data_IF_612571880452
#
_entry.id   IF_612571880452
#
_cell.length_a   1.000
_cell.length_b   1.000
_cell.length_c   1.000
_cell.angle_alpha   90.00
_cell.angle_beta   90.00
_cell.angle_gamma   90.00
#
_symmetry.space_group_name_H-M   'P 1'
#
loop_
_entity.id
_entity.type
_entity.pdbx_description
1 polymer ?
#
# COMPACT_ATOMS: atom_id res chain seq x y z
N UNK A 1 4.98 -78.73 -39.88
CA UNK A 1 5.69 -78.53 -38.48
C UNK A 1 5.32 -79.39 -37.50
N UNK A 2 5.89 -80.69 -37.27
CA UNK A 2 5.44 -82.11 -36.77
C UNK A 2 5.06 -82.17 -35.24
N UNK A 3 3.68 -82.26 -35.11
CA UNK A 3 3.13 -83.63 -34.91
C UNK A 3 3.24 -83.88 -33.27
N UNK A 4 2.26 -84.67 -32.93
CA UNK A 4 2.49 -85.58 -31.68
C UNK A 4 2.14 -84.47 -29.84
N UNK A 5 0.87 -84.30 -30.20
CA UNK A 5 0.22 -84.71 -28.71
C UNK A 5 -0.15 -86.55 -28.30
N UNK A 6 0.98 -86.58 -28.11
CA UNK A 6 1.55 -88.14 -27.25
C UNK A 6 0.03 -88.53 -26.06
N UNK A 7 -1.34 -88.66 -26.66
CA UNK A 7 -2.41 -89.23 -25.75
C UNK A 7 -1.40 -90.60 -25.40
N UNK A 8 -0.74 -91.13 -24.91
CA UNK A 8 -0.55 -92.26 -23.98
C UNK A 8 -1.86 -92.83 -23.17
N UNK A 9 -2.98 -93.19 -23.37
CA UNK A 9 -3.49 -94.38 -23.11
C UNK A 9 -3.06 -95.14 -22.57
N UNK A 10 -2.37 -94.94 -21.34
CA UNK A 10 -1.79 -96.39 -19.92
C UNK A 10 -3.42 -96.73 -19.98
N UNK A 11 -2.84 -98.05 -19.77
CA UNK A 11 -4.70 -98.76 -19.18
C UNK A 11 -5.64 -97.98 -18.46
N UNK A 12 -6.56 -97.78 -18.22
CA UNK A 12 -7.73 -97.22 -17.24
C UNK A 12 -7.26 -98.58 -16.15
N UNK A 13 -6.56 -98.77 -15.36
CA UNK A 13 -6.63 -99.33 -14.28
C UNK A 13 -7.85 -98.72 -13.75
N UNK A 14 -9.47 -99.36 -13.59
CA UNK A 14 -10.43 -98.78 -13.06
C UNK A 14 -9.82 -99.05 -11.32
N UNK A 15 -9.45 -97.96 -10.94
CA UNK A 15 -9.40 -97.47 -9.23
C UNK A 15 -10.49 -96.20 -9.19
N UNK A 16 -11.49 -96.60 -9.01
CA UNK A 16 -12.71 -95.47 -8.58
C UNK A 16 -11.84 -95.04 -7.44
N UNK A 17 -12.24 -93.45 -7.63
CA UNK A 17 -11.55 -92.69 -6.69
C UNK A 17 -11.60 -93.33 -5.38
N UNK A 18 -11.18 -93.47 -4.62
CA UNK A 18 -10.87 -93.84 -3.47
C UNK A 18 -11.62 -92.88 -1.91
N UNK A 19 -12.09 -92.81 -1.35
CA UNK A 19 -12.48 -91.87 -0.76
C UNK A 19 -11.66 -90.60 0.32
N UNK A 20 -10.63 -91.25 -0.15
CA UNK A 20 -8.84 -90.56 0.13
C UNK A 20 -8.92 -89.67 -0.71
N UNK A 21 -8.96 -90.05 -1.91
CA UNK A 21 -8.88 -89.01 -3.41
C UNK A 21 -9.89 -87.81 -3.23
N UNK A 22 -11.04 -88.18 -2.94
CA UNK A 22 -12.29 -87.13 -2.77
C UNK A 22 -12.03 -86.02 -1.45
N UNK A 23 -11.68 -86.64 -0.57
CA UNK A 23 -11.21 -85.70 1.04
C UNK A 23 -10.04 -85.13 0.34
N UNK A 24 -8.55 -85.57 -0.36
CA UNK A 24 -7.59 -84.78 -0.71
C UNK A 24 -8.22 -83.51 -1.65
N UNK A 25 -9.19 -83.80 -2.65
CA UNK A 25 -9.88 -82.55 -3.53
C UNK A 25 -10.88 -81.49 -2.51
N UNK A 26 -11.26 -82.38 -1.64
CA UNK A 26 -12.22 -81.37 -1.02
C UNK A 26 -11.50 -80.43 0.32
N UNK A 27 -10.14 -81.20 0.85
CA UNK A 27 -9.52 -80.04 2.11
C UNK A 27 -8.61 -79.43 0.71
N UNK A 28 -8.05 -79.71 -0.34
CA UNK A 28 -7.44 -78.69 -1.15
C UNK A 28 -8.16 -77.38 -1.68
N UNK A 29 -9.28 -77.77 -2.05
CA UNK A 29 -10.54 -76.79 -2.29
C UNK A 29 -10.76 -76.01 -1.21
N UNK A 30 -10.79 -76.54 -0.02
CA UNK A 30 -11.24 -75.76 1.04
C UNK A 30 -9.95 -75.14 1.38
N UNK A 31 -8.90 -75.17 1.63
CA UNK A 31 -7.66 -75.03 2.39
C UNK A 31 -7.69 -73.86 1.05
N UNK A 32 -7.37 -73.50 -0.44
CA UNK A 32 -7.50 -72.97 -1.61
C UNK A 32 -8.55 -72.01 -0.91
N UNK A 33 -9.80 -72.26 -0.91
CA UNK A 33 -10.90 -71.43 -0.86
C UNK A 33 -10.53 -70.25 0.49
N UNK A 34 -10.34 -71.41 1.55
CA UNK A 34 -10.38 -70.53 2.98
C UNK A 34 -8.64 -69.45 2.97
N UNK A 35 -7.79 -69.55 1.65
CA UNK A 35 -6.88 -68.82 1.94
C UNK A 35 -7.19 -67.60 0.95
N UNK A 36 -7.48 -68.20 -0.44
CA UNK A 36 -8.18 -66.54 -1.49
C UNK A 36 -9.05 -65.92 -0.12
N UNK A 37 -9.81 -66.26 0.51
CA UNK A 37 -10.82 -65.53 1.78
C UNK A 37 -9.78 -65.04 2.87
N UNK A 38 -9.13 -65.39 3.10
CA UNK A 38 -8.34 -64.73 4.03
C UNK A 38 -7.38 -63.42 3.56
N UNK A 39 -6.84 -63.90 2.38
CA UNK A 39 -5.92 -63.23 2.01
C UNK A 39 -6.97 -61.70 1.59
N UNK A 40 -8.40 -61.91 0.67
CA UNK A 40 -9.33 -61.10 0.77
C UNK A 40 -9.84 -60.60 2.36
N UNK A 41 -9.88 -61.07 3.18
CA UNK A 41 -9.88 -60.68 4.30
C UNK A 41 -8.65 -59.46 4.99
N UNK A 42 -7.71 -59.92 4.98
CA UNK A 42 -6.54 -59.44 4.89
C UNK A 42 -6.34 -58.38 4.31
N UNK A 43 -6.32 -57.78 3.08
CA UNK A 43 -6.61 -56.70 2.34
C UNK A 43 -7.65 -55.80 2.09
N UNK A 44 -8.62 -56.21 2.74
CA UNK A 44 -9.78 -55.12 3.59
C UNK A 44 -9.35 -54.70 4.16
N UNK A 45 -8.75 -55.54 5.06
CA UNK A 45 -8.73 -54.49 6.38
C UNK A 45 -7.31 -53.99 6.16
N UNK A 46 -6.62 -53.97 5.28
CA UNK A 46 -5.49 -53.15 5.44
C UNK A 46 -5.65 -51.91 4.81
N UNK A 47 -6.73 -52.00 3.72
CA UNK A 47 -7.54 -51.14 2.46
C UNK A 47 -8.07 -50.35 3.43
N UNK A 48 -9.08 -50.71 4.37
CA UNK A 48 -10.10 -49.94 5.04
C UNK A 48 -8.66 -49.20 6.59
N UNK A 49 -8.30 -49.73 6.74
CA UNK A 49 -6.74 -49.29 7.70
C UNK A 49 -6.49 -47.75 7.04
N UNK A 50 -5.66 -48.13 5.45
CA UNK A 50 -5.08 -46.91 5.14
C UNK A 50 -6.00 -46.06 4.68
N UNK A 51 -7.11 -46.19 4.46
CA UNK A 51 -8.13 -45.09 3.95
C UNK A 51 -8.14 -44.37 5.30
N UNK A 52 -8.53 -44.94 5.99
CA UNK A 52 -8.82 -44.08 7.56
C UNK A 52 -7.71 -43.12 8.22
N UNK A 53 -6.09 -43.87 8.21
CA UNK A 53 -5.19 -43.18 8.58
C UNK A 53 -5.13 -42.16 6.99
N UNK A 54 -5.16 -42.35 5.97
CA UNK A 54 -4.81 -41.38 4.92
C UNK A 54 -6.28 -39.92 5.54
N UNK A 55 -7.51 -40.31 5.34
CA UNK A 55 -8.26 -39.53 5.97
C UNK A 55 -8.12 -38.06 7.27
N UNK A 56 -7.34 -39.18 8.36
CA UNK A 56 -7.14 -38.54 9.16
C UNK A 56 -6.09 -37.52 8.81
N UNK A 57 -4.65 -37.92 8.33
CA UNK A 57 -3.59 -37.06 7.68
C UNK A 57 -4.31 -35.76 7.26
N UNK A 58 -5.32 -36.48 6.17
CA UNK A 58 -5.61 -35.01 5.21
C UNK A 58 -6.24 -34.15 5.87
N UNK A 59 -6.97 -34.49 6.91
CA UNK A 59 -7.93 -33.56 8.35
C UNK A 59 -6.94 -32.70 8.89
N UNK A 60 -5.40 -33.26 9.79
CA UNK A 60 -4.28 -32.69 10.15
C UNK A 60 -4.13 -31.70 9.12
N UNK A 61 -3.54 -31.95 7.92
CA UNK A 61 -3.12 -31.35 7.16
C UNK A 61 -3.65 -29.70 6.93
N UNK A 62 -5.38 -30.07 6.61
CA UNK A 62 -5.92 -28.97 6.42
C UNK A 62 -6.76 -28.22 7.53
N UNK A 63 -6.59 -29.01 8.97
CA UNK A 63 -6.48 -28.37 10.11
C UNK A 63 -5.03 -27.03 10.01
N UNK A 64 -3.92 -27.57 10.18
CA UNK A 64 -2.71 -26.88 10.41
C UNK A 64 -2.91 -25.79 9.00
N UNK A 65 -2.91 -26.09 8.24
CA UNK A 65 -3.27 -24.82 7.06
C UNK A 65 -4.36 -23.43 7.71
N UNK A 66 -4.85 -23.97 8.19
CA UNK A 66 -6.18 -22.99 8.58
C UNK A 66 -6.12 -22.31 10.01
N UNK A 67 -4.58 -23.28 11.04
CA UNK A 67 -4.35 -22.18 11.96
C UNK A 67 -3.28 -21.88 11.29
N UNK A 68 -2.34 -21.97 10.29
CA UNK A 68 -1.20 -21.27 9.67
C UNK A 68 -1.43 -19.93 9.04
N UNK A 69 -3.35 -19.76 8.14
CA UNK A 69 -3.63 -18.80 8.30
C UNK A 69 -4.23 -18.12 8.99
N UNK A 70 -5.23 -18.11 10.39
CA UNK A 70 -5.51 -17.76 11.17
C UNK A 70 -3.88 -16.76 11.85
N UNK A 71 -2.52 -17.25 12.26
CA UNK A 71 -1.56 -17.11 12.89
C UNK A 71 -1.24 -15.67 12.01
N UNK A 72 -1.28 -16.01 10.38
CA UNK A 72 -0.52 -15.26 9.53
C UNK A 72 -1.79 -14.16 9.70
N UNK A 73 -2.59 -14.33 9.89
CA UNK A 73 -4.11 -13.13 9.49
C UNK A 73 -3.10 -12.09 10.96
N UNK A 74 -3.71 -12.80 12.36
CA UNK A 74 -2.46 -12.09 13.79
C UNK A 74 -1.72 -11.58 13.62
N UNK A 75 -0.76 -11.83 12.74
CA UNK A 75 0.90 -11.01 12.42
C UNK A 75 0.26 -9.76 11.48
N UNK A 76 -0.37 -9.75 10.37
CA UNK A 76 -0.88 -9.35 9.54
C UNK A 76 -1.87 -7.75 10.57
N UNK A 77 -2.75 -8.51 11.09
CA UNK A 77 -3.58 -7.33 11.78
C UNK A 77 -2.56 -6.37 12.80
N UNK A 78 -1.99 -6.83 13.84
CA UNK A 78 -1.00 -5.98 14.59
C UNK A 78 -0.06 -5.12 13.51
N UNK A 79 0.35 -5.87 12.05
CA UNK A 79 1.34 -4.56 11.26
C UNK A 79 -0.02 -3.29 10.68
N UNK A 80 -1.36 -3.59 10.59
CA UNK A 80 -2.11 -3.18 9.80
C UNK A 80 -1.96 -1.88 11.34
N UNK A 81 -2.70 -2.14 12.13
CA UNK A 81 -2.80 -1.13 13.60
C UNK A 81 -1.58 -0.57 13.78
N UNK A 82 -0.61 -0.70 13.84
CA UNK A 82 0.55 0.17 13.60
C UNK A 82 0.37 1.02 12.30
N UNK A 83 0.59 0.69 11.27
CA UNK A 83 0.30 1.76 10.05
C UNK A 83 -0.57 2.06 10.20
N UNK A 84 -2.05 1.76 11.10
CA UNK A 84 -3.03 3.03 11.12
C UNK A 84 -2.79 4.07 11.75
N UNK A 85 -2.02 3.85 13.10
CA UNK A 85 -1.16 5.02 14.15
C UNK A 85 -0.40 5.41 13.45
N UNK A 86 0.59 4.93 12.56
CA UNK A 86 1.31 5.74 11.78
C UNK A 86 1.07 6.86 10.90
N UNK A 87 -0.25 6.35 9.96
CA UNK A 87 -0.85 7.68 9.39
C UNK A 87 -2.07 8.02 9.86
N UNK A 88 -2.59 8.15 10.99
CA UNK A 88 -3.52 8.80 11.50
C UNK A 88 -2.52 9.93 11.95
N UNK A 89 -1.17 9.57 12.51
CA UNK A 89 -0.39 10.65 13.35
C UNK A 89 0.10 11.65 12.31
N UNK A 90 0.21 10.94 10.60
CA UNK A 90 0.87 11.69 9.59
C UNK A 90 -0.68 12.69 8.77
N UNK A 91 -1.25 12.10 8.82
CA UNK A 91 -2.39 13.41 8.67
C UNK A 91 -2.99 14.73 9.25
N UNK A 92 -2.77 13.85 10.70
CA UNK A 92 -2.77 14.93 11.73
C UNK A 92 -1.93 16.00 11.94
N UNK A 93 -0.64 15.95 11.79
CA UNK A 93 0.33 16.58 12.07
C UNK A 93 0.79 16.98 10.66
N UNK A 94 0.44 16.56 9.42
CA UNK A 94 0.58 16.98 8.36
C UNK A 94 2.12 16.77 7.89
N UNK A 95 3.20 16.36 8.52
CA UNK A 95 4.17 16.08 8.18
C UNK A 95 4.50 15.24 7.03
N UNK A 96 6.09 15.87 6.78
CA UNK A 96 6.94 15.65 5.11
C UNK A 96 7.25 14.01 5.12
N UNK A 97 7.67 13.25 6.41
CA UNK A 97 7.52 12.01 6.69
C UNK A 97 6.84 10.81 7.07
N UNK A 98 6.42 9.51 6.23
CA UNK A 98 5.57 9.01 6.50
C UNK A 98 6.21 7.82 6.99
N UNK A 99 6.14 6.74 8.25
CA UNK A 99 6.72 5.81 8.25
C UNK A 99 5.76 4.89 7.83
N UNK A 100 6.67 3.39 7.45
CA UNK A 100 5.98 2.22 6.58
C UNK A 100 6.19 0.96 7.27
N UNK A 101 5.48 0.24 7.47
CA UNK A 101 5.43 -0.81 8.32
C UNK A 101 5.85 -2.11 6.82
N UNK A 102 6.73 -2.68 7.34
CA UNK A 102 7.22 -3.53 6.09
C UNK A 102 6.60 -4.78 6.15
N UNK A 103 5.93 -5.41 6.87
CA UNK A 103 5.24 -6.57 7.66
C UNK A 103 3.87 -6.32 7.14
N UNK A 104 3.10 -5.13 6.45
CA UNK A 104 2.50 -5.48 5.91
C UNK A 104 2.34 -6.02 4.43
N UNK A 105 1.92 -7.68 4.14
CA UNK A 105 2.12 -8.17 3.12
C UNK A 105 1.11 -9.64 3.63
N UNK A 106 0.37 -9.80 2.29
CA UNK A 106 -0.24 -10.77 1.91
C UNK A 106 0.44 -11.89 0.96
N UNK A 107 1.67 -12.39 1.10
CA UNK A 107 2.31 -13.26 0.43
C UNK A 107 2.03 -14.43 1.22
N UNK A 108 1.38 -15.01 2.10
CA UNK A 108 0.88 -16.31 2.42
C UNK A 108 -0.29 -16.79 1.72
N UNK A 109 -1.26 -15.69 1.18
CA UNK A 109 -2.40 -15.88 0.40
C UNK A 109 -2.21 -17.10 -0.48
N UNK A 110 -0.89 -17.36 -1.20
CA UNK A 110 -0.31 -17.66 -2.07
C UNK A 110 -0.26 -19.63 -2.16
N UNK A 111 -0.32 -19.92 -0.46
CA UNK A 111 -0.11 -20.92 -0.14
C UNK A 111 -1.25 -21.35 0.79
N UNK A 112 -2.35 -20.82 0.42
CA UNK A 112 -3.61 -21.12 1.47
C UNK A 112 -4.36 -21.71 0.38
N UNK A 113 -4.99 -22.52 0.63
CA UNK A 113 -6.34 -23.52 -0.01
C UNK A 113 -7.39 -22.96 0.47
N UNK A 114 -8.50 -22.11 -0.09
CA UNK A 114 -9.63 -21.31 0.50
C UNK A 114 -10.73 -22.44 0.59
N UNK A 115 -10.57 -23.97 -0.01
CA UNK A 115 -11.62 -24.91 -0.10
C UNK A 115 -11.65 -25.42 1.49
N UNK A 116 -10.26 -25.64 2.00
CA UNK A 116 -9.54 -26.04 3.71
C UNK A 116 -10.64 -24.98 4.06
N UNK A 117 -10.44 -23.75 4.52
CA UNK A 117 -11.23 -21.90 4.91
C UNK A 117 -13.13 -22.98 5.00
N UNK A 118 -13.12 -22.99 3.38
CA UNK A 118 -14.72 -23.35 3.98
C UNK A 118 -15.00 -24.94 4.03
N UNK A 119 -14.15 -25.63 4.12
CA UNK A 119 -14.46 -27.17 4.38
C UNK A 119 -14.68 -26.99 6.38
N UNK A 120 -13.79 -26.23 6.58
CA UNK A 120 -13.65 -26.18 7.83
C UNK A 120 -14.55 -25.19 8.95
N UNK A 121 -15.45 -24.58 8.02
CA UNK A 121 -16.50 -23.25 8.41
C UNK A 121 -17.84 -24.28 8.42
N UNK A 122 -17.80 -25.28 7.21
CA UNK A 122 -19.12 -25.78 6.73
C UNK A 122 -19.23 -25.53 5.89
N UNK A 123 -19.59 -26.52 4.43
CA UNK A 123 -20.01 -25.57 3.21
C UNK A 123 -21.47 -25.89 3.47
N UNK A 124 -22.19 -25.61 4.33
CA UNK A 124 -23.88 -24.92 4.26
C UNK A 124 -23.89 -24.03 4.91
N UNK A 125 -22.99 -23.42 6.12
CA UNK A 125 -22.71 -21.65 6.49
C UNK A 125 -22.16 -21.02 5.60
N UNK A 126 -23.67 -20.46 4.84
CA UNK A 126 -23.71 -19.87 3.86
C UNK A 126 -22.93 -17.99 4.64
N UNK A 127 -23.57 -17.85 5.60
CA UNK A 127 -22.82 -16.54 6.23
C UNK A 127 -21.22 -16.83 6.93
N UNK A 128 -20.63 -17.84 7.09
CA UNK A 128 -19.38 -18.18 7.36
C UNK A 128 -18.44 -18.25 6.12
N UNK A 129 -18.66 -18.51 4.96
CA UNK A 129 -18.30 -18.75 3.77
C UNK A 129 -18.39 -17.11 3.43
N UNK A 130 -19.69 -16.43 3.50
CA UNK A 130 -19.63 -15.17 2.70
C UNK A 130 -17.99 -14.05 3.48
N UNK A 131 -18.12 -14.35 5.10
CA UNK A 131 -17.53 -13.72 5.88
C UNK A 131 -16.01 -14.17 5.48
N UNK A 132 -15.80 -15.87 4.87
CA UNK A 132 -14.32 -15.70 4.01
C UNK A 132 -14.11 -14.96 3.39
N UNK A 133 -14.74 -15.04 2.26
CA UNK A 133 -15.36 -14.20 0.68
C UNK A 133 -14.57 -12.89 0.84
N UNK A 134 -15.59 -11.92 1.51
CA UNK A 134 -15.01 -10.62 2.01
C UNK A 134 -13.89 -9.80 2.82
N UNK A 135 -13.59 -11.35 3.42
CA UNK A 135 -11.63 -11.24 3.75
C UNK A 135 -11.06 -11.26 2.75
N UNK A 136 -11.34 -12.57 1.86
CA UNK A 136 -10.19 -12.44 0.78
C UNK A 136 -10.37 -11.91 0.08
N UNK A 137 -11.70 -11.05 -0.29
CA UNK A 137 -11.18 -9.61 -1.50
C UNK A 137 -10.75 -8.84 -0.75
N UNK A 138 -10.62 -8.41 0.61
CA UNK A 138 -9.95 -7.52 1.17
C UNK A 138 -8.85 -7.56 1.29
N UNK A 139 -8.04 -9.16 1.80
CA UNK A 139 -6.66 -9.37 1.63
C UNK A 139 -6.19 -9.18 0.38
N UNK A 140 -6.52 -9.28 -0.87
CA UNK A 140 -6.34 -9.25 -2.38
C UNK A 140 -5.85 -8.01 -2.54
N UNK A 141 -7.05 -7.12 -2.13
CA UNK A 141 -6.46 -4.82 -2.06
C UNK A 141 -5.15 -4.93 -1.07
N UNK A 142 -4.59 -5.54 -0.49
CA UNK A 142 -3.70 -5.32 0.17
C UNK A 142 -2.27 -5.64 -0.23
N UNK A 143 -2.47 -6.57 -1.61
CA UNK A 143 -1.46 -6.79 -2.00
C UNK A 143 -0.45 -5.90 -2.39
N UNK A 144 -0.60 -4.84 -3.37
CA UNK A 144 -0.35 -3.68 -3.55
C UNK A 144 -0.06 -2.36 -2.81
N UNK A 145 -0.62 -2.71 -1.70
CA UNK A 145 -0.93 -1.38 -0.61
C UNK A 145 0.57 -0.83 -0.47
N UNK A 146 1.79 -1.30 -0.28
CA UNK A 146 2.95 -0.88 0.07
C UNK A 146 3.28 0.00 -1.11
N UNK A 147 3.38 -0.42 -2.01
CA UNK A 147 3.92 0.19 -3.39
C UNK A 147 3.23 1.24 -3.64
N UNK A 148 1.99 1.05 -3.70
CA UNK A 148 0.64 2.30 -3.84
C UNK A 148 0.78 3.74 -2.96
N UNK A 149 1.24 3.10 -1.57
CA UNK A 149 1.59 4.29 -0.75
C UNK A 149 2.78 4.61 -0.41
N UNK A 150 4.29 4.11 -1.02
CA UNK A 150 5.00 4.51 -1.36
C UNK A 150 5.65 5.20 -2.20
N UNK A 151 4.15 5.27 -3.68
CA UNK A 151 4.43 5.55 -4.93
C UNK A 151 3.83 7.06 -4.68
N UNK A 152 2.70 6.92 -4.01
CA UNK A 152 2.21 7.99 -3.67
C UNK A 152 2.70 9.48 -2.92
N UNK A 153 3.42 9.16 -2.18
CA UNK A 153 4.12 10.05 -0.91
C UNK A 153 5.66 10.42 -1.81
N UNK A 154 6.28 9.62 -2.76
CA UNK A 154 7.24 9.90 -3.45
C UNK A 154 7.09 10.90 -4.58
N UNK A 155 5.77 10.52 -5.03
CA UNK A 155 5.20 11.33 -6.29
C UNK A 155 4.41 12.98 -5.46
N UNK A 156 3.92 12.66 -4.64
CA UNK A 156 3.77 14.45 -3.43
C UNK A 156 4.64 14.73 -3.30
N UNK A 157 5.84 14.41 -2.82
CA UNK A 157 6.90 14.58 -2.53
C UNK A 157 7.93 15.81 -3.70
N UNK A 158 7.85 14.62 -4.29
CA UNK A 158 8.46 15.34 -5.69
C UNK A 158 7.69 16.63 -6.69
N UNK A 159 6.30 16.28 -6.55
CA UNK A 159 5.48 17.60 -6.84
C UNK A 159 5.82 18.70 -6.17
N UNK A 160 5.60 18.69 -4.79
CA UNK A 160 5.94 19.58 -3.97
C UNK A 160 7.03 20.35 -4.03
N UNK A 161 7.97 19.71 -3.81
CA UNK A 161 9.30 20.16 -4.65
C UNK A 161 9.68 20.93 -5.55
N UNK A 162 9.13 20.49 -6.22
CA UNK A 162 8.99 21.29 -7.94
C UNK A 162 8.39 22.38 -8.04
N UNK A 163 7.29 22.72 -7.19
CA UNK A 163 6.93 23.93 -6.59
C UNK A 163 7.26 24.83 -5.63
N UNK A 164 7.72 24.60 -4.91
CA UNK A 164 8.42 25.01 -3.87
C UNK A 164 9.62 25.68 -4.56
N UNK A 165 10.29 25.38 -5.05
CA UNK A 165 11.94 25.83 -6.07
C UNK A 165 11.31 26.62 -6.45
N UNK A 166 9.80 26.90 -7.22
CA UNK A 166 10.16 28.15 -7.91
C UNK A 166 9.52 29.23 -6.70
N UNK A 167 8.43 28.75 -5.74
CA UNK A 167 7.93 29.37 -4.94
C UNK A 167 9.17 30.34 -4.12
N UNK A 168 10.26 29.69 -4.37
CA UNK A 168 11.49 30.53 -3.58
C UNK A 168 12.44 31.88 -4.26
N UNK A 169 11.25 31.66 -5.46
CA UNK A 169 11.53 32.77 -6.70
C UNK A 169 11.28 34.09 -5.43
N UNK A 170 10.25 34.11 -4.55
CA UNK A 170 10.13 35.28 -3.62
C UNK A 170 11.27 35.59 -3.02
N UNK A 171 12.67 35.09 -3.32
CA UNK A 171 13.67 35.70 -2.50
C UNK A 171 14.19 36.86 -4.10
N UNK A 172 13.86 36.82 -4.94
CA UNK A 172 14.27 37.47 -5.63
C UNK A 172 13.20 38.89 -5.73
N UNK A 173 12.34 38.89 -5.44
CA UNK A 173 10.95 39.77 -4.97
C UNK A 173 11.53 40.63 -3.59
N UNK A 174 12.17 39.99 -2.93
CA UNK A 174 12.27 40.66 -1.26
C UNK A 174 13.97 41.26 -1.63
N UNK A 175 14.49 40.86 -2.23
CA UNK A 175 15.96 40.67 -2.24
C UNK A 175 16.53 41.55 -3.78
N UNK A 176 17.10 40.14 -4.50
CA UNK A 176 17.76 41.06 -5.51
C UNK A 176 17.49 41.02 -6.49
N UNK A 177 16.10 41.24 -7.21
CA UNK A 177 15.58 41.98 -7.81
C UNK A 177 15.27 43.42 -7.53
N UNK A 178 14.84 43.65 -5.93
CA UNK A 178 13.84 44.91 -5.28
C UNK A 178 15.31 45.44 -5.39
N UNK A 179 16.64 45.27 -4.77
CA UNK A 179 18.10 46.13 -4.76
C UNK A 179 18.22 46.33 -5.98
N UNK A 180 18.36 45.73 -6.99
CA UNK A 180 18.57 45.94 -8.40
C UNK A 180 18.06 46.83 -8.89
N UNK A 181 16.67 47.21 -8.79
CA UNK A 181 15.67 48.07 -9.49
C UNK A 181 15.82 49.54 -8.68
N UNK A 182 15.95 49.46 -6.95
CA UNK A 182 16.78 50.48 -6.36
C UNK A 182 17.40 51.15 -6.74
N UNK A 183 18.66 50.61 -6.61
CA UNK A 183 20.16 50.63 -7.37
C UNK A 183 19.74 51.80 -8.74
N UNK A 184 19.42 51.29 -9.79
CA UNK A 184 18.90 51.82 -11.25
C UNK A 184 17.70 52.97 -10.85
N UNK A 185 16.65 53.17 -9.97
CA UNK A 185 15.49 54.11 -10.36
C UNK A 185 15.89 55.11 -9.32
N UNK A 186 17.14 54.89 -8.09
CA UNK A 186 17.32 55.75 -6.85
C UNK A 186 17.74 56.89 -7.45
N UNK A 187 17.26 58.05 -6.88
CA UNK A 187 18.13 59.54 -7.00
C UNK A 187 19.17 59.82 -6.12
N UNK A 188 18.85 59.16 -4.97
CA UNK A 188 19.83 59.42 -3.63
C UNK A 188 19.85 58.63 -2.69
N UNK A 189 21.18 57.69 -2.15
CA UNK A 189 20.79 56.88 -1.21
C UNK A 189 21.09 58.39 0.65
N UNK A 190 20.20 57.60 1.26
CA UNK A 190 20.57 58.34 2.79
C UNK A 190 21.11 57.34 3.08
N UNK A 191 21.39 57.66 4.06
CA UNK A 191 22.33 56.72 5.37
C UNK A 191 21.20 57.22 7.00
N UNK A 192 20.43 56.13 7.19
CA UNK A 192 19.69 56.83 8.59
C UNK A 192 20.29 55.66 9.24
N UNK A 193 20.81 55.98 10.83
CA UNK A 193 21.01 55.31 11.49
C UNK A 193 21.54 53.86 11.21
N UNK A 194 22.73 53.87 10.64
CA UNK A 194 23.62 52.93 9.54
C UNK A 194 22.96 52.27 8.68
N UNK A 195 21.37 52.51 8.66
CA UNK A 195 20.92 51.97 7.21
C UNK A 195 20.47 52.72 6.17
N UNK A 196 21.03 52.04 4.82
CA UNK A 196 20.85 52.85 3.67
C UNK A 196 19.30 52.72 3.24
N UNK A 197 19.08 54.09 2.71
CA UNK A 197 17.22 54.03 2.63
C UNK A 197 17.59 54.94 0.92
N UNK A 198 16.84 54.70 0.12
CA UNK A 198 16.84 54.51 -1.34
C UNK A 198 15.92 55.72 -1.23
N UNK A 199 16.20 57.09 -2.23
CA UNK A 199 15.17 57.72 -2.16
C UNK A 199 15.20 57.87 -3.59
N UNK A 200 13.47 57.97 -4.12
CA UNK A 200 13.15 57.92 -5.02
C UNK A 200 12.59 58.93 -5.71
N UNK A 201 12.43 59.48 -6.83
CA UNK A 201 11.79 60.48 -7.67
C UNK A 201 10.34 60.74 -7.16
N UNK A 202 9.02 61.99 -6.64
CA UNK A 202 8.25 62.05 -6.02
C UNK A 202 7.22 61.59 -6.87
N UNK A 203 7.54 60.98 -8.40
CA UNK A 203 6.02 60.72 -8.98
C UNK A 203 6.77 58.90 -9.25
N UNK A 204 7.49 58.06 -8.65
CA UNK A 204 8.00 56.83 -9.31
C UNK A 204 7.14 56.56 -7.69
N UNK A 205 5.79 56.39 -8.10
CA UNK A 205 4.76 55.88 -6.82
C UNK A 205 5.30 54.27 -7.08
N UNK A 206 5.27 53.71 -7.69
CA UNK A 206 5.35 52.37 -7.85
C UNK A 206 6.28 52.11 -7.24
N UNK A 207 8.04 52.27 -7.03
CA UNK A 207 8.80 51.98 -6.14
C UNK A 207 8.43 52.44 -4.50
N UNK A 208 8.10 53.54 -4.48
CA UNK A 208 7.29 53.85 -3.12
C UNK A 208 6.72 52.81 -2.44
N UNK A 209 5.46 52.34 -3.32
CA UNK A 209 4.93 51.55 -2.59
C UNK A 209 5.40 49.87 -2.56
N UNK A 210 6.23 50.03 -3.62
CA UNK A 210 7.08 48.08 -3.60
C UNK A 210 7.82 48.20 -2.37
N UNK A 211 8.78 49.88 -1.82
CA UNK A 211 9.58 49.88 -0.92
C UNK A 211 8.56 49.68 0.72
N UNK A 212 7.54 50.33 0.55
CA UNK A 212 6.76 49.87 1.86
C UNK A 212 6.43 48.79 2.24
N UNK A 213 5.86 47.95 1.49
CA UNK A 213 5.84 46.33 1.89
C UNK A 213 6.54 45.78 1.79
N UNK A 214 7.70 46.01 1.33
CA UNK A 214 9.22 45.83 2.06
C UNK A 214 9.38 45.77 3.51
N UNK A 215 9.32 46.87 4.04
CA UNK A 215 9.53 46.79 5.07
C UNK A 215 8.41 46.99 6.10
N UNK A 216 6.94 46.76 5.42
CA UNK A 216 5.91 46.18 6.23
C UNK A 216 6.26 44.47 6.46
N UNK A 217 6.37 44.02 5.82
CA UNK A 217 6.90 42.42 5.01
C UNK A 217 8.21 42.24 6.51
N UNK A 218 8.83 43.21 6.12
CA UNK A 218 10.10 42.58 6.85
C UNK A 218 10.68 42.96 8.81
N UNK A 219 9.48 43.88 9.17
CA UNK A 219 9.28 44.03 10.33
C UNK A 219 7.91 42.85 11.03
N UNK A 220 7.27 42.56 10.02
CA UNK A 220 6.42 41.04 10.38
C UNK A 220 7.32 39.92 11.02
N UNK A 221 7.20 39.94 12.12
CA UNK A 221 8.04 38.23 12.33
C UNK A 221 7.60 37.37 12.62
N UNK A 222 6.06 37.31 12.23
CA UNK A 222 5.09 36.42 11.84
C UNK A 222 5.27 35.91 10.14
N UNK A 223 5.92 36.48 9.51
CA UNK A 223 6.31 36.02 8.03
C UNK A 223 7.66 35.64 7.92
N UNK A 224 8.38 36.86 8.60
CA UNK A 224 9.96 36.50 8.26
C UNK A 224 10.70 36.99 9.60
N UNK A 225 11.24 35.92 10.09
CA UNK A 225 12.64 36.24 11.43
C UNK A 225 13.77 35.80 11.26
N UNK A 226 14.59 35.72 12.05
CA UNK A 226 16.10 36.22 11.27
C UNK A 226 16.44 34.99 10.93
N UNK A 227 16.40 33.61 11.35
CA UNK A 227 16.26 32.24 10.60
C UNK A 227 15.61 32.17 9.24
N UNK A 228 14.88 33.13 8.48
CA UNK A 228 13.98 33.35 7.38
C UNK A 228 12.66 32.92 7.72
N UNK A 229 12.45 32.79 6.11
CA UNK A 229 10.64 32.38 6.13
C UNK A 229 10.03 31.39 7.20
N UNK A 230 9.14 32.44 7.75
CA UNK A 230 8.72 31.15 9.15
C UNK A 230 7.06 30.47 8.57
N UNK A 231 6.59 31.80 7.60
CA UNK A 231 4.87 30.66 7.14
C UNK A 231 4.85 31.54 5.59
N UNK A 232 4.71 30.51 4.98
CA UNK A 232 4.48 30.46 3.34
C UNK A 232 3.55 31.50 3.08
N UNK A 233 1.91 30.85 4.14
CA UNK A 233 1.03 31.65 3.39
C UNK A 233 0.68 32.84 3.85
N UNK A 234 1.59 33.48 4.65
CA UNK A 234 1.59 34.81 5.52
C UNK A 234 2.28 35.82 4.04
N UNK A 235 3.46 34.94 4.25
CA UNK A 235 3.80 35.74 2.90
C UNK A 235 3.23 36.09 1.29
N UNK A 236 2.48 35.04 1.01
CA UNK A 236 1.55 34.67 -0.33
C UNK A 236 1.16 35.99 0.36
N UNK A 237 0.00 36.09 0.76
CA UNK A 237 -0.75 36.56 1.39
C UNK A 237 -0.74 38.22 1.46
N UNK A 238 0.39 38.56 2.28
CA UNK A 238 0.73 39.50 2.66
C UNK A 238 1.75 40.28 2.08
N UNK A 239 2.13 39.82 1.12
CA UNK A 239 3.64 40.20 0.61
C UNK A 239 3.34 40.34 -1.27
N UNK A 240 3.52 38.82 -1.30
CA UNK A 240 3.24 38.11 -2.69
C UNK A 240 2.13 38.59 -3.62
N UNK A 241 0.74 38.74 -3.06
CA UNK A 241 0.04 39.08 -3.82
C UNK A 241 -0.63 40.80 -4.13
N UNK A 242 -0.04 41.20 -2.71
CA UNK A 242 0.04 42.93 -2.91
C UNK A 242 0.88 43.43 -3.56
N UNK A 243 1.85 42.66 -4.13
CA UNK A 243 3.21 42.73 -5.02
C UNK A 243 2.44 42.88 -6.49
N UNK A 244 1.93 41.97 -6.49
CA UNK A 244 1.25 41.32 -7.88
C UNK A 244 0.54 42.73 -8.61
N UNK A 245 -0.46 43.12 -7.46
CA UNK A 245 -1.69 43.89 -7.69
C UNK A 245 -1.39 45.54 -7.81
N UNK A 246 -0.49 45.83 -7.09
CA UNK A 246 0.67 47.09 -6.93
C UNK A 246 1.67 47.24 -8.53
N UNK A 247 2.18 45.39 -8.96
CA UNK A 247 2.78 45.95 -9.90
C UNK A 247 1.66 46.03 -11.66
N UNK A 248 0.79 45.76 -11.27
CA UNK A 248 -0.15 45.30 -12.44
C UNK A 248 -0.62 47.00 -12.39
N UNK A 249 -0.61 47.69 -11.43
CA UNK A 249 -1.38 48.86 -11.80
C UNK A 249 -0.15 49.75 -12.85
N UNK A 250 1.13 49.83 -12.82
CA UNK A 250 1.86 50.02 -13.71
C UNK A 250 2.39 49.57 -14.95
N UNK A 251 1.67 48.01 -15.17
CA UNK A 251 1.54 47.27 -16.63
C UNK A 251 0.47 48.25 -17.96
N UNK A 252 1.17 48.32 -19.03
CA UNK A 252 2.27 47.94 -19.59
C UNK A 252 3.99 49.06 -19.61
N UNK A 253 3.38 49.93 -19.09
CA UNK A 253 4.16 51.42 -19.20
C UNK A 253 5.54 51.00 -18.77
N UNK A 254 5.66 50.38 -17.24
CA UNK A 254 6.69 50.55 -16.48
C UNK A 254 7.50 48.59 -16.54
N UNK A 255 9.01 48.70 -17.55
CA UNK A 255 9.49 47.35 -17.90
C UNK A 255 9.38 46.50 -16.58
N UNK A 256 10.10 46.90 -15.23
CA UNK A 256 10.26 46.70 -14.00
C UNK A 256 9.17 46.01 -13.36
N UNK A 257 7.65 46.70 -13.47
CA UNK A 257 6.25 46.62 -13.09
C UNK A 257 6.01 44.98 -13.55
N UNK A 258 6.45 45.15 -14.74
CA UNK A 258 5.90 43.56 -16.05
C UNK A 258 6.97 42.74 -15.30
N UNK A 259 7.99 42.97 -14.84
CA UNK A 259 8.98 41.54 -14.34
C UNK A 259 8.80 41.37 -13.73
N UNK A 260 8.63 42.38 -12.30
CA UNK A 260 7.78 41.74 -10.75
C UNK A 260 6.40 41.18 -10.93
N UNK A 261 5.47 42.03 -11.80
CA UNK A 261 4.43 41.03 -11.86
C UNK A 261 4.49 39.45 -12.55
N UNK A 262 5.45 39.20 -13.36
CA UNK A 262 5.57 38.24 -13.75
C UNK A 262 6.03 37.19 -13.04
N UNK A 263 7.04 37.40 -12.19
CA UNK A 263 7.80 37.13 -10.91
C UNK A 263 7.09 36.51 -9.94
N UNK A 264 6.12 37.42 -9.49
CA UNK A 264 4.85 37.56 -8.27
C UNK A 264 4.03 36.46 -8.64
N UNK A 265 3.59 36.31 -10.04
CA UNK A 265 2.28 35.45 -10.56
C UNK A 265 2.93 33.91 -10.47
N UNK A 266 4.60 33.98 -10.52
CA UNK A 266 4.91 32.96 -10.78
C UNK A 266 4.91 32.30 -9.09
N UNK A 267 5.29 33.19 -8.37
CA UNK A 267 5.67 32.09 -6.53
C UNK A 267 4.07 32.09 -6.41
N UNK A 268 2.74 33.11 -6.87
CA UNK A 268 1.41 32.95 -6.26
C UNK A 268 1.10 31.79 -6.68
N UNK A 269 1.33 31.48 -8.04
CA UNK A 269 0.48 30.43 -8.53
C UNK A 269 1.21 28.97 -8.20
N UNK A 270 2.81 28.68 -7.68
CA UNK A 270 3.77 27.83 -7.09
C UNK A 270 2.28 27.80 -5.98
N UNK A 271 2.70 28.74 -5.27
CA UNK A 271 2.01 28.43 -3.68
C UNK A 271 0.36 28.11 -3.67
N UNK A 272 -0.09 28.33 -4.61
CA UNK A 272 -1.76 28.04 -4.56
C UNK A 272 -1.44 26.08 -5.23
N UNK A 273 -0.64 26.17 -6.12
CA UNK A 273 -0.32 24.33 -6.78
C UNK A 273 0.36 23.94 -5.70
N UNK A 274 1.38 24.02 -4.31
CA UNK A 274 1.50 23.47 -3.45
C UNK A 274 0.09 23.03 -2.45
N UNK A 275 -0.68 24.04 -2.57
CA UNK A 275 -1.36 23.72 -1.44
C UNK A 275 -2.37 23.05 -1.92
N UNK A 276 -2.79 22.98 -3.37
CA UNK A 276 -3.51 22.06 -3.94
C UNK A 276 -3.48 20.37 -3.91
N UNK A 277 -1.93 20.47 -4.35
CA UNK A 277 -1.19 18.98 -3.88
C UNK A 277 -1.69 18.34 -2.70
N UNK A 278 -0.94 19.75 -1.59
CA UNK A 278 -1.11 18.99 -0.53
C UNK A 278 -2.29 18.36 0.08
N UNK A 279 -3.18 19.19 -0.44
CA UNK A 279 -4.77 18.61 -0.16
C UNK A 279 -5.07 17.35 -0.85
N UNK A 280 -4.89 17.24 -2.00
CA UNK A 280 -5.03 16.07 -2.80
C UNK A 280 -4.52 14.67 -2.39
N UNK A 281 -3.12 14.93 -1.90
CA UNK A 281 -2.28 14.23 -1.14
C UNK A 281 -2.60 13.21 0.54
N UNK A 282 -3.52 14.19 1.27
CA UNK A 282 -4.08 13.78 2.45
C UNK A 282 -5.57 13.23 2.14
N UNK A 283 -6.45 13.89 1.33
CA UNK A 283 -7.32 13.22 1.06
C UNK A 283 -7.40 11.69 0.79
N UNK A 284 -5.94 11.34 -0.46
CA UNK A 284 -5.35 9.98 -0.80
C UNK A 284 -5.46 8.91 0.53
N UNK A 285 -4.04 9.85 1.84
CA UNK A 285 -4.11 9.42 2.85
C UNK A 285 -5.18 8.81 3.94
N UNK A 286 -6.20 10.16 3.87
CA UNK A 286 -7.86 9.01 4.49
C UNK A 286 -8.34 8.23 3.69
N UNK A 287 -7.86 7.58 2.61
CA UNK A 287 -8.78 6.45 1.71
C UNK A 287 -8.08 5.58 2.13
N UNK A 288 -6.51 5.69 1.91
CA UNK A 288 -6.03 4.37 2.82
C UNK A 288 -5.76 4.31 4.00
N UNK A 289 -6.11 5.08 4.99
CA UNK A 289 -6.62 4.91 6.59
C UNK A 289 -7.77 3.90 6.59
N UNK A 290 -8.80 4.84 5.87
CA UNK A 290 -9.98 3.79 5.86
C UNK A 290 -9.97 2.31 5.68
N UNK A 291 -9.03 2.25 3.86
CA UNK A 291 -9.37 1.00 3.60
C UNK A 291 -8.28 -0.08 4.65
N UNK A 292 -7.24 0.48 5.44
CA UNK A 292 -6.79 -0.12 6.66
C UNK A 292 -7.48 -0.91 7.54
N UNK A 293 -8.46 0.36 7.89
CA UNK A 293 -9.27 0.16 8.92
C UNK A 293 -10.35 -0.98 8.86
N UNK A 294 -11.01 -0.81 7.41
CA UNK A 294 -11.91 -1.45 7.04
C UNK A 294 -11.17 -2.95 7.02
N UNK A 295 -10.24 -3.38 6.86
CA UNK A 295 -8.88 -4.84 6.49
C UNK A 295 -9.40 -5.10 7.99
N UNK A 296 -8.91 -4.68 8.55
CA UNK A 296 -8.52 -4.60 10.04
C UNK A 296 -9.80 -5.51 10.72
N UNK A 297 -10.75 -4.33 10.57
CA UNK A 297 -12.40 -5.14 11.25
C UNK A 297 -12.57 -6.12 10.87
N UNK A 298 -12.35 -6.71 9.13
CA UNK A 298 -12.46 -7.74 8.63
C UNK A 298 -11.76 -9.26 9.10
N UNK A 299 -10.40 -8.71 9.48
CA UNK A 299 -9.67 -9.97 9.99
C UNK A 299 -10.25 -9.90 11.60
N UNK A 300 -10.59 -9.33 12.29
CA UNK A 300 -10.83 -9.43 13.88
C UNK A 300 -12.70 -10.05 13.56
N UNK A 301 -13.08 -10.15 12.54
CA UNK A 301 -14.56 -10.52 12.56
C UNK A 301 -14.38 -12.16 12.46
N UNK A 302 -13.02 -12.21 11.61
CA UNK A 302 -12.82 -13.63 11.01
C UNK A 302 -12.25 -14.57 12.31
N UNK A 303 -11.44 -14.26 12.81
CA UNK A 303 -10.78 -14.13 14.06
C UNK A 303 -11.33 -14.58 15.32
N UNK A 304 -12.95 -14.07 15.66
CA UNK A 304 -14.01 -14.33 16.74
C UNK A 304 -14.61 -15.76 16.25
#
# INVERSE_FOLDING_TARGET
MNSFFNFQFGEFSQTTPNWFDWFSLLSSLIISAASIFLAFYLAERIYKKEKTDKNTEDLDIQNSEVHLFKNSLIELDRAIEKQIVDLQSYIDNKDFKLIFNSAIQVDFLQFVNVKYLYKNAGFNNVEAIEKINNLMISLYTLYDFRESLRDEVRTYLKKYNYHESKFYLYRQLLYTKYFSICNVRAESIIIDQGVKKWKFADDDKFMQRYTELILNTSNDTSIIDNNGLKDRAKLNAKFVVPLISIAFEYVPEDLNAIEINDIGNQVNNAHIDMESITEKHFNVMESYLSNLQSISSKIKLYLV
#
